data_IF_660252610064
#
_entry.id   IF_660252610064
#
_cell.length_a   1.000
_cell.length_b   1.000
_cell.length_c   1.000
_cell.angle_alpha   90.00
_cell.angle_beta   90.00
_cell.angle_gamma   90.00
#
_symmetry.space_group_name_H-M   'P 1'
#
loop_
_entity.id
_entity.type
_entity.pdbx_description
1 polymer ?
#
# COMPACT_ATOMS: atom_id res chain seq x y z
N UNK A 1 28.15 11.28 15.44
CA UNK A 1 27.91 12.69 15.39
C UNK A 1 26.68 12.71 16.80
N UNK A 2 27.15 13.08 18.02
CA UNK A 2 25.70 13.25 19.10
C UNK A 2 25.27 14.09 18.41
N UNK A 3 23.47 14.09 18.68
CA UNK A 3 22.16 14.84 18.62
C UNK A 3 22.46 14.97 19.73
N UNK A 4 21.89 16.86 19.96
CA UNK A 4 22.22 17.91 20.80
C UNK A 4 20.71 17.30 21.60
N UNK A 5 20.49 16.75 22.52
CA UNK A 5 19.09 16.54 23.30
C UNK A 5 18.17 18.22 23.40
N UNK A 6 18.88 19.22 22.94
CA UNK A 6 17.75 20.12 23.29
C UNK A 6 17.43 20.55 21.84
N UNK A 7 17.76 19.98 20.61
CA UNK A 7 17.14 20.55 19.12
C UNK A 7 16.35 19.55 18.85
N UNK A 8 15.54 17.92 19.85
CA UNK A 8 14.84 17.32 19.34
C UNK A 8 13.92 17.77 19.93
N UNK A 9 13.75 18.16 21.49
CA UNK A 9 12.72 18.99 22.39
C UNK A 9 11.94 20.18 21.79
N UNK A 10 12.92 20.79 21.06
CA UNK A 10 12.20 22.28 20.38
C UNK A 10 11.64 22.04 19.49
N UNK A 11 12.37 20.89 18.55
CA UNK A 11 11.40 20.70 17.20
C UNK A 11 9.93 19.74 17.51
N UNK A 12 10.01 19.10 18.22
CA UNK A 12 8.61 18.85 19.36
C UNK A 12 7.80 19.43 19.52
N UNK A 13 8.58 20.56 20.54
CA UNK A 13 7.60 21.83 20.81
C UNK A 13 6.79 22.43 19.65
N UNK A 14 7.67 23.02 18.46
CA UNK A 14 7.49 23.33 17.55
C UNK A 14 6.21 22.61 16.94
N UNK A 15 6.34 21.43 16.34
CA UNK A 15 5.46 20.80 15.89
C UNK A 15 4.11 20.24 16.84
N UNK A 16 3.92 20.28 18.15
CA UNK A 16 3.07 20.32 18.21
C UNK A 16 2.22 21.57 18.83
N UNK A 17 2.95 22.88 18.63
CA UNK A 17 2.36 24.12 18.31
C UNK A 17 1.58 24.70 16.95
N UNK A 18 1.99 23.89 15.84
CA UNK A 18 1.42 23.79 14.34
C UNK A 18 0.44 22.81 14.21
N UNK A 19 0.21 21.49 14.88
CA UNK A 19 -0.81 20.75 14.80
C UNK A 19 -2.13 20.93 15.77
N UNK A 20 -3.61 20.90 14.98
CA UNK A 20 -4.77 20.68 15.20
C UNK A 20 -4.79 20.23 17.44
N UNK A 21 -4.95 21.22 18.25
CA UNK A 21 -5.49 20.89 19.59
C UNK A 21 -6.93 19.84 19.48
N UNK A 22 -7.85 19.50 18.81
CA UNK A 22 -8.75 18.62 19.16
C UNK A 22 -8.65 17.52 19.46
N UNK A 23 -9.29 16.98 19.84
CA UNK A 23 -9.72 15.18 20.07
C UNK A 23 -10.32 14.50 18.74
N UNK A 24 -9.36 13.73 18.16
CA UNK A 24 -9.97 13.15 16.94
C UNK A 24 -10.33 11.71 17.55
N UNK A 25 -11.54 11.13 16.61
CA UNK A 25 -12.32 9.70 17.11
C UNK A 25 -11.17 8.80 16.52
N UNK A 26 -10.53 9.15 15.53
CA UNK A 26 -9.89 7.99 14.99
C UNK A 26 -8.39 8.33 14.56
N UNK A 27 -6.95 7.78 14.66
CA UNK A 27 -5.73 8.43 14.35
C UNK A 27 -5.08 8.45 12.77
N UNK A 28 -6.16 7.90 12.18
CA UNK A 28 -6.16 8.55 10.56
C UNK A 28 -6.42 9.85 10.16
N UNK A 29 -7.71 10.30 11.33
CA UNK A 29 -8.33 11.52 11.05
C UNK A 29 -7.24 12.91 11.65
N UNK A 30 -6.68 12.25 12.84
CA UNK A 30 -5.80 13.57 13.49
C UNK A 30 -4.94 13.92 12.28
N UNK A 31 -4.37 12.45 11.63
CA UNK A 31 -2.72 12.39 10.42
C UNK A 31 -3.51 13.25 9.55
N UNK A 32 -4.77 13.27 8.88
CA UNK A 32 -5.27 13.85 7.76
C UNK A 32 -5.14 15.63 8.23
N UNK A 33 -6.10 15.54 9.59
CA UNK A 33 -5.62 17.34 9.93
C UNK A 33 -4.53 17.72 9.98
N UNK A 34 -3.48 16.99 10.62
CA UNK A 34 -1.67 17.35 10.78
C UNK A 34 -1.18 17.92 9.41
N UNK A 35 -1.78 16.87 8.19
CA UNK A 35 -0.83 17.18 6.80
C UNK A 35 -2.07 18.29 6.04
N UNK A 36 -3.04 18.49 6.12
CA UNK A 36 -4.14 19.44 5.79
C UNK A 36 -3.34 20.87 6.26
N UNK A 37 -2.91 20.64 7.70
CA UNK A 37 -2.39 22.37 8.19
C UNK A 37 -0.70 22.44 8.10
N UNK A 38 -0.40 21.48 7.63
CA UNK A 38 1.19 22.00 7.36
C UNK A 38 1.56 21.66 6.26
N UNK A 39 0.88 21.11 5.31
CA UNK A 39 1.04 20.67 4.01
C UNK A 39 1.15 22.77 2.93
N UNK A 40 0.53 23.87 3.28
CA UNK A 40 0.45 24.79 2.75
C UNK A 40 1.73 25.80 3.42
N UNK A 41 1.75 25.17 4.63
CA UNK A 41 3.28 25.69 5.18
C UNK A 41 4.18 25.44 4.98
N UNK A 42 4.28 24.28 4.29
CA UNK A 42 6.14 23.53 3.99
C UNK A 42 6.28 24.17 2.01
N UNK A 43 4.96 23.93 1.43
CA UNK A 43 4.87 23.91 0.10
C UNK A 43 3.77 25.03 -0.34
N UNK A 44 3.21 25.86 0.24
CA UNK A 44 3.09 27.24 0.37
C UNK A 44 1.36 26.73 -0.68
N UNK A 45 0.87 27.49 -1.67
CA UNK A 45 -0.51 27.14 -2.41
C UNK A 45 0.02 27.16 -3.84
N UNK A 46 0.96 26.83 -4.38
CA UNK A 46 1.45 26.22 -6.06
C UNK A 46 1.06 24.76 -6.02
N UNK A 47 1.08 23.68 -4.94
CA UNK A 47 0.56 22.60 -5.05
C UNK A 47 -0.81 22.39 -4.25
N UNK A 48 -1.78 21.64 -5.26
CA UNK A 48 -3.12 20.50 -4.56
C UNK A 48 -2.47 19.81 -3.90
N UNK A 49 -3.16 19.82 -2.35
CA UNK A 49 -2.88 19.15 -1.53
C UNK A 49 -4.12 17.66 -1.57
N UNK A 50 -3.77 16.85 -1.99
CA UNK A 50 -4.20 15.28 -2.04
C UNK A 50 -4.09 14.39 -1.08
N UNK A 51 -4.63 13.99 -0.86
CA UNK A 51 -4.35 12.84 0.42
C UNK A 51 -5.60 11.64 0.37
N UNK A 52 -4.97 10.50 -0.12
CA UNK A 52 -6.34 9.25 0.44
C UNK A 52 -5.62 8.40 0.99
N UNK A 53 -6.73 7.94 1.93
CA UNK A 53 -6.50 6.74 2.91
C UNK A 53 -7.33 5.33 2.64
N UNK A 54 -7.28 5.00 3.39
CA UNK A 54 -7.85 3.28 3.67
C UNK A 54 -9.40 3.38 3.85
N UNK A 55 -10.17 4.64 4.44
CA UNK A 55 -11.40 5.39 4.32
C UNK A 55 -11.70 5.12 2.64
N UNK A 56 -11.09 6.47 2.01
CA UNK A 56 -11.13 6.23 0.98
C UNK A 56 -11.19 5.26 -0.40
N UNK A 57 -10.40 4.42 -0.10
CA UNK A 57 -10.37 2.77 -0.59
C UNK A 57 -11.30 2.18 -0.27
N UNK A 58 -11.68 2.50 1.02
CA UNK A 58 -12.94 1.46 1.66
C UNK A 58 -14.61 1.92 0.61
N UNK A 59 -14.49 3.30 0.33
CA UNK A 59 -15.28 3.85 -0.41
C UNK A 59 -15.13 3.04 -1.92
N UNK A 60 -14.30 3.37 -2.58
CA UNK A 60 -13.73 2.50 -3.53
C UNK A 60 -14.21 1.16 -3.99
N UNK A 61 -14.10 0.28 -2.73
CA UNK A 61 -14.00 -1.44 -2.47
C UNK A 61 -15.85 -1.72 -2.61
N UNK A 62 -16.64 -0.27 -1.86
CA UNK A 62 -18.18 -0.31 -1.73
C UNK A 62 -18.91 -0.06 -3.03
N UNK A 63 -18.09 1.32 -3.97
CA UNK A 63 -18.47 1.23 -4.68
C UNK A 63 -18.36 -0.06 -6.17
N UNK A 64 -17.22 -0.59 -6.08
CA UNK A 64 -16.78 -1.49 -7.19
C UNK A 64 -18.05 -2.82 -6.67
N UNK A 65 -17.84 -2.92 -5.10
CA UNK A 65 -19.31 -4.17 -4.75
C UNK A 65 -20.74 -3.66 -4.93
N UNK A 66 -21.24 -2.18 -5.12
CA UNK A 66 -22.47 -1.88 -5.32
C UNK A 66 -23.36 -1.68 -6.73
N UNK A 67 -21.84 -2.01 -7.51
CA UNK A 67 -21.73 -2.32 -9.54
C UNK A 67 -21.83 -4.02 -9.21
N UNK A 68 -23.11 -4.33 -9.91
CA UNK A 68 -23.32 -6.11 -10.02
C UNK A 68 -22.76 -6.57 -10.90
N UNK A 69 -22.24 -5.67 -12.21
CA UNK A 69 -21.35 -6.03 -13.01
C UNK A 69 -19.81 -5.77 -12.66
N UNK A 70 -19.33 -5.15 -11.49
CA UNK A 70 -18.07 -5.49 -11.23
C UNK A 70 -17.46 -6.18 -11.22
N UNK A 71 -16.10 -6.62 -11.56
CA UNK A 71 -14.82 -7.83 -11.79
C UNK A 71 -14.60 -7.80 -10.31
N UNK A 72 -14.46 -7.03 -9.19
CA UNK A 72 -14.35 -7.40 -8.20
C UNK A 72 -15.78 -7.93 -7.13
N UNK A 73 -16.68 -7.52 -7.49
CA UNK A 73 -17.88 -8.23 -7.53
C UNK A 73 -18.29 -9.79 -7.95
N UNK A 74 -18.32 -9.79 -9.15
CA UNK A 74 -19.11 -10.99 -9.79
C UNK A 74 -17.10 -12.18 -9.40
N UNK A 75 -16.60 -11.52 -9.71
CA UNK A 75 -15.00 -12.67 -9.35
C UNK A 75 -14.30 -12.69 -8.21
N UNK A 76 -14.57 -11.96 -7.60
CA UNK A 76 -13.80 -12.02 -5.98
C UNK A 76 -14.93 -12.31 -5.27
N UNK A 77 -15.79 -11.87 -5.22
CA UNK A 77 -16.99 -11.99 -3.52
C UNK A 77 -17.97 -12.79 -3.90
N UNK A 78 -18.32 -13.05 -5.42
CA UNK A 78 -19.06 -13.98 -5.88
C UNK A 78 -18.84 -15.37 -6.25
N UNK A 79 -17.27 -15.67 -6.43
CA UNK A 79 -17.07 -16.75 -7.23
C UNK A 79 -15.31 -17.04 -5.60
N UNK A 80 -16.44 -18.34 -4.87
CA UNK A 80 -15.38 -18.22 -4.00
C UNK A 80 -14.18 -18.95 -4.27
N UNK A 81 -14.33 -19.65 -5.52
CA UNK A 81 -12.91 -20.33 -5.82
C UNK A 81 -11.88 -19.28 -5.72
N UNK A 82 -11.95 -17.87 -6.14
CA UNK A 82 -11.15 -17.29 -6.73
C UNK A 82 -10.28 -16.59 -5.45
N UNK A 83 -11.27 -16.49 -4.64
CA UNK A 83 -10.70 -15.95 -3.37
C UNK A 83 -10.02 -16.99 -2.34
N UNK A 84 -10.46 -18.09 -2.42
CA UNK A 84 -9.61 -19.00 -1.90
C UNK A 84 -8.47 -19.62 -2.17
N UNK A 85 -8.29 -19.90 -3.83
CA UNK A 85 -7.05 -19.72 -4.54
C UNK A 85 -6.13 -18.72 -4.09
N UNK A 86 -6.35 -17.16 -4.12
CA UNK A 86 -6.10 -16.30 -4.00
C UNK A 86 -4.95 -16.42 -2.54
N UNK A 87 -5.96 -16.94 -1.32
CA UNK A 87 -4.97 -17.04 -0.08
C UNK A 87 -4.34 -18.39 -0.02
N UNK A 88 -5.11 -19.40 -0.75
CA UNK A 88 -4.17 -20.78 -1.06
C UNK A 88 -2.13 -20.64 -1.44
N UNK A 89 -2.12 -19.17 -2.75
CA UNK A 89 -1.30 -18.95 -3.35
C UNK A 89 -0.20 -18.11 -2.43
N UNK A 90 -1.09 -17.22 -1.79
CA UNK A 90 -0.52 -16.15 -0.59
C UNK A 90 0.23 -17.48 0.12
N UNK A 91 -0.20 -17.93 0.83
CA UNK A 91 0.27 -19.01 1.82
C UNK A 91 1.71 -19.93 1.20
N UNK A 92 1.44 -20.44 0.00
CA UNK A 92 2.55 -20.96 -0.54
C UNK A 92 3.44 -20.30 -0.71
N UNK A 93 3.61 -18.73 -1.24
CA UNK A 93 4.26 -18.08 -1.09
C UNK A 93 5.36 -17.85 0.06
N UNK A 94 4.71 -17.36 1.20
CA UNK A 94 4.76 -17.75 2.30
C UNK A 94 5.74 -18.73 3.26
N UNK A 95 5.03 -20.02 2.60
CA UNK A 95 6.07 -20.94 3.25
C UNK A 95 7.35 -21.58 2.25
N UNK A 96 7.79 -20.81 1.03
CA UNK A 96 8.73 -20.37 0.03
C UNK A 96 9.92 -19.88 0.40
N UNK A 97 10.78 -19.36 -0.21
CA UNK A 97 12.10 -18.29 -0.46
C UNK A 97 11.24 -16.82 -0.24
N UNK A 98 9.72 -16.74 -0.52
CA UNK A 98 9.29 -15.55 -0.58
C UNK A 98 8.82 -15.20 0.61
N UNK A 99 9.25 -16.27 1.91
CA UNK A 99 8.45 -15.84 3.34
C UNK A 99 8.65 -14.35 3.59
N UNK A 100 7.79 -13.67 4.56
CA UNK A 100 7.79 -12.46 4.65
C UNK A 100 7.89 -11.23 4.03
N UNK A 101 7.94 -11.51 2.24
CA UNK A 101 7.99 -10.37 1.31
C UNK A 101 6.27 -10.17 1.18
N UNK A 102 5.22 -10.96 1.46
CA UNK A 102 3.80 -10.94 1.53
C UNK A 102 3.35 -11.37 2.01
N UNK A 103 3.18 -10.96 3.50
CA UNK A 103 2.15 -11.72 4.77
C UNK A 103 1.09 -11.60 4.75
N UNK A 104 0.66 -12.66 5.25
CA UNK A 104 -1.08 -12.97 5.35
C UNK A 104 -1.96 -12.27 6.62
N UNK A 105 -1.66 -11.20 6.76
CA UNK A 105 -1.74 -10.57 7.87
C UNK A 105 -3.17 -10.47 8.25
N UNK A 106 -4.02 -10.58 7.80
CA UNK A 106 -5.57 -10.70 7.48
C UNK A 106 -6.27 -11.25 6.17
N UNK A 107 -7.58 -12.24 6.01
CA UNK A 107 -8.05 -12.34 5.10
C UNK A 107 -8.77 -11.11 4.40
N UNK A 108 -8.56 -10.87 3.62
CA UNK A 108 -8.89 -9.40 2.17
C UNK A 108 -9.68 -8.29 3.31
N UNK A 109 -10.19 -8.43 4.43
CA UNK A 109 -10.53 -6.89 4.95
C UNK A 109 -9.83 -7.02 6.94
N UNK A 110 -9.46 -6.11 7.14
CA UNK A 110 -9.22 -6.24 8.99
C UNK A 110 -10.75 -6.10 9.23
N UNK A 111 -11.21 -6.01 10.64
CA UNK A 111 -11.67 -5.60 11.61
C UNK A 111 -11.44 -4.31 12.09
N UNK A 112 -12.28 -3.66 12.16
CA UNK A 112 -11.31 -2.36 13.06
C UNK A 112 -12.94 -2.00 14.18
N UNK A 113 -11.73 -2.27 15.53
CA UNK A 113 -12.92 -1.79 16.91
C UNK A 113 -11.74 -1.18 17.92
N UNK A 114 -12.48 -0.11 18.34
CA UNK A 114 -11.35 0.44 19.61
C UNK A 114 -10.20 1.05 18.94
N UNK A 115 -10.14 1.75 18.00
CA UNK A 115 -8.71 2.39 17.59
C UNK A 115 -7.77 1.35 17.00
N UNK A 116 -8.44 0.38 16.82
CA UNK A 116 -6.99 -1.07 16.52
C UNK A 116 -7.97 -2.05 14.96
N UNK A 117 -7.18 -1.92 14.85
CA UNK A 117 -7.27 -3.23 13.00
C UNK A 117 -7.11 -4.56 13.55
N UNK A 118 -7.77 -5.82 13.58
CA UNK A 118 -8.08 -7.02 14.48
C UNK A 118 -8.08 -8.01 13.07
N UNK A 119 -7.27 -8.69 12.88
CA UNK A 119 -7.10 -9.62 12.22
C UNK A 119 -8.33 -10.56 11.76
N UNK A 120 -8.83 -10.93 10.33
CA UNK A 120 -10.43 -11.59 10.36
C UNK A 120 -9.41 -13.02 9.37
N UNK A 121 -10.33 -14.39 9.50
CA UNK A 121 -9.86 -15.27 8.57
C UNK A 121 -10.89 -15.67 7.91
N UNK A 122 -11.18 -16.20 6.87
CA UNK A 122 -12.05 -16.35 5.97
C UNK A 122 -12.51 -17.97 6.09
N UNK A 123 -13.54 -18.19 6.18
CA UNK A 123 -14.22 -19.74 7.14
C UNK A 123 -15.66 -20.35 6.76
N UNK A 124 -15.36 -20.80 5.39
CA UNK A 124 -16.82 -21.39 5.33
C UNK A 124 -17.36 -20.08 4.39
N UNK A 125 -17.18 -19.04 4.03
CA UNK A 125 -17.78 -17.70 3.22
C UNK A 125 -17.80 -17.09 4.70
N UNK A 126 -17.49 -17.06 5.52
CA UNK A 126 -17.38 -16.04 7.14
C UNK A 126 -16.23 -15.19 6.96
N UNK A 127 -16.00 -14.25 7.76
CA UNK A 127 -14.97 -13.58 7.92
C UNK A 127 -15.10 -14.07 9.48
N UNK A 128 -14.17 -14.23 10.34
CA UNK A 128 -13.79 -14.86 11.74
C UNK A 128 -12.86 -13.90 12.33
N UNK A 129 -12.95 -13.15 13.91
CA UNK A 129 -11.71 -13.02 14.08
C UNK A 129 -11.49 -13.85 14.66
N UNK A 130 -9.90 -13.88 14.39
CA UNK A 130 -8.92 -14.68 14.57
C UNK A 130 -8.71 -14.94 16.40
N UNK A 131 -8.88 -14.13 17.32
CA UNK A 131 -8.22 -13.86 18.52
C UNK A 131 -10.07 -14.30 19.11
N UNK A 132 -11.26 -14.09 18.86
CA UNK A 132 -12.23 -14.61 19.99
C UNK A 132 -12.96 -15.76 19.14
N UNK A 133 -12.79 -15.76 17.78
CA UNK A 133 -13.71 -16.78 17.23
C UNK A 133 -15.13 -16.42 16.33
N UNK A 134 -15.18 -15.06 16.95
CA UNK A 134 -16.61 -14.39 16.49
C UNK A 134 -16.50 -14.15 15.23
N UNK A 135 -17.58 -14.65 14.39
CA UNK A 135 -18.55 -14.35 12.98
C UNK A 135 -18.67 -12.34 12.99
N UNK A 136 -17.81 -11.87 11.99
CA UNK A 136 -17.93 -10.63 11.79
C UNK A 136 -19.21 -10.43 10.85
N UNK A 137 -18.92 -10.45 9.65
CA UNK A 137 -19.31 -10.41 8.36
C UNK A 137 -19.33 -11.94 7.62
N UNK A 138 -20.31 -12.26 6.71
CA UNK A 138 -20.83 -12.84 5.64
C UNK A 138 -19.58 -12.36 4.91
N UNK A 139 -18.74 -13.50 3.96
CA UNK A 139 -17.93 -12.80 2.73
C UNK A 139 -19.10 -12.31 1.12
N UNK A 140 -19.90 -11.71 1.10
CA UNK A 140 -20.88 -11.33 0.35
C UNK A 140 -21.09 -9.83 0.16
N UNK A 141 -21.25 -9.77 -0.97
CA UNK A 141 -21.46 -7.57 -1.51
C UNK A 141 -22.49 -6.99 -0.41
N UNK A 142 -23.44 -7.60 0.13
CA UNK A 142 -24.38 -6.72 0.93
C UNK A 142 -23.46 -6.59 2.50
N UNK A 143 -23.28 -7.48 2.94
CA UNK A 143 -22.61 -7.76 4.22
C UNK A 143 -21.28 -6.93 4.61
N UNK A 144 -20.78 -6.83 3.02
CA UNK A 144 -19.55 -6.25 3.18
C UNK A 144 -19.47 -4.52 2.90
N UNK A 145 -20.40 -4.27 1.74
CA UNK A 145 -20.94 -3.24 1.62
C UNK A 145 -21.17 -2.37 2.72
N UNK A 146 -22.47 -3.21 3.77
CA UNK A 146 -22.56 -2.08 5.29
C UNK A 146 -21.29 -2.08 5.81
N UNK A 147 -20.62 -2.98 5.81
CA UNK A 147 -19.19 -2.70 7.20
C UNK A 147 -18.22 -1.91 6.67
N UNK A 148 -18.41 -1.30 5.14
CA UNK A 148 -17.46 -0.64 5.25
C UNK A 148 -17.84 0.89 5.23
N UNK A 149 -19.27 0.75 4.52
CA UNK A 149 -19.92 2.20 5.51
C UNK A 149 -20.11 2.63 5.97
N UNK A 150 -20.02 1.56 7.25
CA UNK A 150 -20.08 2.16 8.73
C UNK A 150 -18.70 1.70 9.51
N UNK A 151 -17.33 1.80 8.72
CA UNK A 151 -15.93 1.64 8.37
C UNK A 151 -15.70 0.55 9.73
N UNK A 152 -16.41 -0.30 10.03
CA UNK A 152 -16.15 -1.30 11.23
C UNK A 152 -15.29 -2.79 10.09
N UNK A 153 -15.40 -2.13 8.53
CA UNK A 153 -14.31 -3.06 7.73
C UNK A 153 -13.37 -2.29 7.22
N UNK A 154 -11.76 -2.38 7.49
CA UNK A 154 -11.08 -1.85 6.67
C UNK A 154 -10.19 -3.20 5.56
N UNK A 155 -10.40 -2.43 3.90
CA UNK A 155 -9.63 -3.30 2.91
C UNK A 155 -8.10 -3.46 3.65
N UNK A 156 -7.27 -4.70 2.91
CA UNK A 156 -6.08 -5.01 3.65
C UNK A 156 -5.56 -4.33 2.14
N UNK A 157 -4.30 -4.42 1.80
CA UNK A 157 -3.16 -4.21 1.41
C UNK A 157 -3.18 -4.68 -0.01
N UNK A 158 -3.70 -5.81 -0.26
CA UNK A 158 -4.06 -6.61 -1.33
C UNK A 158 -5.15 -6.17 -2.26
N UNK A 159 -6.28 -5.93 -1.25
CA UNK A 159 -7.66 -5.10 -1.75
C UNK A 159 -7.31 -3.74 -2.01
N UNK A 160 -6.74 -3.28 -1.56
CA UNK A 160 -6.31 -2.08 -1.92
C UNK A 160 -5.57 -1.61 -3.03
N UNK A 161 -4.41 -2.65 -3.58
CA UNK A 161 -3.75 -2.75 -4.76
C UNK A 161 -4.79 -3.23 -6.05
N UNK A 162 -5.76 -4.29 -5.49
CA UNK A 162 -5.89 -4.74 -6.15
C UNK A 162 -7.31 -3.69 -7.02
N UNK A 163 -7.85 -2.73 -6.10
CA UNK A 163 -9.11 -1.79 -7.09
C UNK A 163 -8.26 -0.47 -7.34
N UNK A 164 -7.11 -0.42 -6.58
CA UNK A 164 -6.11 0.95 -7.37
C UNK A 164 -5.85 0.76 -8.38
N UNK A 165 -4.56 -0.38 -8.61
CA UNK A 165 -3.26 -0.56 -9.38
C UNK A 165 -3.30 -1.26 -10.61
N UNK A 166 -4.15 -3.05 -9.89
CA UNK A 166 -4.05 -4.07 -10.80
C UNK A 166 -4.96 -3.69 -11.46
N UNK A 167 -6.57 -3.53 -11.21
CA UNK A 167 -7.55 -4.17 -11.91
C UNK A 167 -7.59 -2.13 -12.80
N UNK A 168 -7.64 -1.38 -12.65
CA UNK A 168 -7.47 0.14 -13.39
C UNK A 168 -6.07 0.11 -14.25
N UNK A 169 -5.04 -0.36 -13.68
CA UNK A 169 -3.90 -0.09 -14.49
C UNK A 169 -3.16 0.57 -13.76
N UNK A 170 -3.61 1.66 -12.74
CA UNK A 170 -3.10 2.92 -12.64
C UNK A 170 -1.82 2.99 -11.89
N UNK A 171 -0.64 3.18 -11.86
CA UNK A 171 0.93 3.30 -11.26
C UNK A 171 0.61 4.05 -9.71
N UNK A 172 0.90 2.57 -8.79
CA UNK A 172 1.24 3.64 -7.42
C UNK A 172 2.09 3.47 -6.69
N UNK A 173 2.59 4.63 -6.22
CA UNK A 173 4.37 4.83 -5.72
C UNK A 173 4.05 4.84 -4.47
N UNK A 174 5.41 3.43 -3.88
CA UNK A 174 5.46 3.84 -2.55
C UNK A 174 6.59 3.39 -1.77
N UNK A 175 6.73 2.71 -0.84
CA UNK A 175 7.98 2.50 0.29
C UNK A 175 8.94 1.55 -0.59
N UNK A 176 10.18 1.46 0.13
CA UNK A 176 11.58 0.60 -0.78
C UNK A 176 10.64 -1.06 -0.91
N UNK A 177 10.18 -1.42 0.13
CA UNK A 177 9.17 -2.68 0.26
C UNK A 177 8.36 -3.23 -0.93
N UNK A 178 7.90 -2.32 -1.52
CA UNK A 178 6.52 -2.25 -2.92
C UNK A 178 7.22 -2.68 -3.96
N UNK A 179 8.33 -2.48 -4.44
CA UNK A 179 9.09 -3.54 -5.57
C UNK A 179 9.38 -4.86 -5.63
N UNK A 180 8.82 -5.33 -4.51
CA UNK A 180 9.01 -6.93 -3.99
C UNK A 180 7.45 -7.00 -3.93
N UNK A 181 6.97 -6.40 -2.59
CA UNK A 181 5.59 -7.38 -2.86
C UNK A 181 4.61 -6.76 -3.77
N UNK A 182 4.37 -5.82 -4.24
CA UNK A 182 3.42 -5.08 -5.39
C UNK A 182 3.62 -6.65 -6.88
N UNK A 183 4.82 -6.82 -7.33
CA UNK A 183 4.52 -7.89 -8.57
C UNK A 183 4.31 -9.49 -7.54
N UNK A 184 4.27 -9.73 -6.20
CA UNK A 184 4.04 -10.62 -5.43
C UNK A 184 2.35 -10.75 -5.50
N UNK A 185 1.97 -9.52 -5.37
CA UNK A 185 0.09 -9.31 -5.71
C UNK A 185 -0.14 -9.76 -6.72
N UNK A 186 0.47 -9.19 -7.80
CA UNK A 186 0.01 -9.26 -9.00
C UNK A 186 0.11 -11.03 -9.63
N UNK A 187 1.41 -11.53 -9.54
CA UNK A 187 2.02 -12.86 -8.98
C UNK A 187 0.57 -13.88 -8.73
N UNK A 188 0.20 -13.48 -7.69
CA UNK A 188 -1.19 -13.97 -6.76
C UNK A 188 -2.26 -13.89 -7.53
N UNK A 189 -2.76 -13.00 -7.84
CA UNK A 189 -3.71 -13.04 -8.94
C UNK A 189 -3.69 -13.68 -10.00
N UNK A 190 -2.66 -13.78 -10.92
CA UNK A 190 -2.19 -14.22 -12.03
C UNK A 190 -2.30 -16.17 -11.77
N UNK A 191 -1.87 -16.34 -10.79
CA UNK A 191 -2.19 -17.91 -10.28
C UNK A 191 -3.62 -17.94 -9.69
N UNK A 192 -3.95 -17.63 -8.97
CA UNK A 192 -5.42 -17.68 -8.74
C UNK A 192 -6.28 -17.45 -9.80
N UNK A 193 -6.33 -16.48 -10.72
CA UNK A 193 -7.37 -16.55 -11.88
C UNK A 193 -6.89 -17.98 -13.08
N UNK A 194 -5.27 -18.60 -12.60
CA UNK A 194 -4.85 -19.74 -13.78
C UNK A 194 -6.07 -20.95 -13.29
N UNK A 195 -5.80 -20.87 -11.78
CA UNK A 195 -6.08 -22.20 -11.14
C UNK A 195 -7.29 -22.12 -11.03
N UNK A 196 -8.08 -21.34 -11.18
CA UNK A 196 -9.82 -20.64 -11.34
C UNK A 196 -9.92 -21.27 -12.49
N UNK A 197 -9.37 -21.20 -13.92
CA UNK A 197 -9.75 -21.29 -15.02
C UNK A 197 -10.55 -19.71 -15.32
N UNK A 198 -9.92 -18.83 -14.91
CA UNK A 198 -10.84 -17.52 -15.21
C UNK A 198 -10.01 -16.30 -16.14
N UNK A 199 -10.63 -15.35 -16.88
CA UNK A 199 -10.16 -13.71 -17.28
C UNK A 199 -8.98 -14.10 -17.90
N UNK A 200 -8.81 -14.91 -19.08
CA UNK A 200 -7.45 -15.17 -19.30
C UNK A 200 -7.18 -13.93 -20.47
N UNK A 201 -8.00 -13.21 -20.23
CA UNK A 201 -7.15 -11.24 -20.67
C UNK A 201 -6.47 -10.82 -19.55
N UNK A 202 -6.97 -10.81 -18.62
CA UNK A 202 -6.73 -9.75 -16.93
C UNK A 202 -5.37 -10.62 -16.90
N UNK A 203 -5.37 -12.06 -16.89
CA UNK A 203 -4.24 -12.55 -17.34
C UNK A 203 -3.12 -12.34 -17.85
N UNK A 204 -3.03 -12.05 -19.22
CA UNK A 204 -2.49 -11.75 -20.16
C UNK A 204 -1.88 -10.14 -19.64
N UNK A 205 -3.18 -9.63 -19.59
CA UNK A 205 -2.30 -8.00 -19.08
C UNK A 205 -1.87 -7.83 -18.45
N UNK A 206 -1.76 -8.59 -17.19
CA UNK A 206 -0.63 -8.98 -16.07
C UNK A 206 0.69 -9.08 -16.39
N UNK A 207 0.59 -10.04 -17.38
CA UNK A 207 1.78 -10.97 -17.57
C UNK A 207 3.07 -9.86 -18.58
N UNK A 208 1.95 -9.38 -19.54
CA UNK A 208 2.27 -8.18 -20.63
C UNK A 208 2.90 -7.17 -20.00
N UNK A 209 2.32 -6.67 -18.67
CA UNK A 209 2.90 -5.59 -18.35
C UNK A 209 4.60 -5.23 -17.65
N UNK A 210 5.46 -4.61 -18.21
CA UNK A 210 6.66 -4.91 -18.44
C UNK A 210 7.13 -3.60 -17.34
N UNK A 211 6.28 -2.80 -17.31
CA UNK A 211 6.83 -1.41 -16.23
C UNK A 211 6.80 -1.78 -14.78
N UNK A 212 7.19 -2.05 -13.86
CA UNK A 212 7.57 -2.20 -11.93
C UNK A 212 6.53 -1.06 -11.61
N UNK A 213 5.45 -1.10 -11.69
CA UNK A 213 5.03 -0.21 -10.50
C UNK A 213 5.25 0.00 -9.24
N UNK A 214 6.74 0.31 -9.35
CA UNK A 214 7.56 0.47 -7.74
C UNK A 214 8.73 1.42 -7.68
N UNK A 215 9.05 1.65 -6.59
CA UNK A 215 10.06 2.47 -6.66
C UNK A 215 10.27 2.18 -5.34
N UNK A 216 11.36 2.61 -5.28
CA UNK A 216 12.03 2.85 -4.19
C UNK A 216 12.17 3.91 -2.92
N UNK A 217 12.90 3.82 -1.35
CA UNK A 217 13.04 5.06 -1.10
C UNK A 217 14.06 5.83 -0.81
N UNK A 218 13.79 7.23 -0.67
CA UNK A 218 14.43 8.90 -1.29
C UNK A 218 14.36 8.22 -2.85
N UNK A 219 13.17 8.28 -3.26
CA UNK A 219 12.34 8.52 -4.33
C UNK A 219 13.07 9.54 -5.37
N UNK A 220 14.15 10.07 -4.97
CA UNK A 220 14.82 11.21 -5.56
C UNK A 220 16.41 10.95 -4.97
N UNK A 221 17.21 9.98 -5.76
CA UNK A 221 18.79 9.59 -5.66
C UNK A 221 19.39 10.64 -6.01
N UNK A 222 19.87 11.48 -4.85
CA UNK A 222 20.72 12.75 -5.39
C UNK A 222 21.96 12.50 -4.08
N UNK A 223 22.78 13.65 -4.41
CA UNK A 223 23.99 13.53 -3.46
C UNK A 223 24.06 14.54 -2.46
N UNK A 224 22.70 15.76 -2.71
CA UNK A 224 22.24 16.92 -1.85
C UNK A 224 20.89 15.81 -0.98
N UNK A 225 20.84 16.44 0.31
CA UNK A 225 19.76 16.32 0.97
C UNK A 225 18.51 17.59 0.07
N UNK A 226 17.48 16.88 -0.36
CA UNK A 226 16.48 18.18 -0.90
C UNK A 226 15.51 18.63 0.14
N UNK A 227 15.39 18.12 1.60
CA UNK A 227 14.64 18.34 2.33
C UNK A 227 15.71 19.60 3.13
N UNK A 228 17.41 19.81 3.06
CA UNK A 228 18.03 20.92 3.90
C UNK A 228 17.62 21.87 2.45
N UNK A 229 17.33 21.80 1.32
CA UNK A 229 17.05 22.90 0.46
C UNK A 229 15.87 23.54 0.87
N UNK A 230 14.83 22.43 1.07
CA UNK A 230 13.48 22.83 1.09
C UNK A 230 13.59 23.81 2.91
N UNK A 231 14.41 23.27 3.98
CA UNK A 231 14.43 23.44 5.04
C UNK A 231 15.38 25.25 5.26
N UNK A 232 16.38 25.47 4.34
CA UNK A 232 16.66 26.62 4.67
C UNK A 232 16.25 27.64 3.16
N UNK A 233 15.31 27.19 2.64
CA UNK A 233 14.67 28.57 1.67
C UNK A 233 13.42 29.25 2.03
N UNK A 234 13.35 30.14 1.85
CA UNK A 234 11.61 31.14 1.62
C UNK A 234 10.77 29.73 0.34
N UNK A 235 9.91 30.71 0.09
CA UNK A 235 8.85 30.15 -0.69
C UNK A 235 9.30 29.79 -1.84
N UNK A 236 10.00 30.93 -2.54
CA UNK A 236 10.61 30.49 -4.08
C UNK A 236 11.80 29.74 -4.19
N UNK A 237 12.20 29.28 -2.82
CA UNK A 237 13.44 28.07 -2.67
C UNK A 237 13.09 26.92 -3.09
N UNK A 238 11.84 26.44 -2.51
CA UNK A 238 11.32 25.19 -2.81
C UNK A 238 11.01 24.79 -4.25
N UNK A 239 10.36 25.83 -5.08
CA UNK A 239 10.70 26.06 -6.70
C UNK A 239 11.69 25.80 -7.45
N UNK A 240 12.91 25.76 -7.16
CA UNK A 240 14.03 25.59 -7.36
C UNK A 240 13.92 23.73 -7.66
N UNK A 241 13.62 23.22 -6.06
CA UNK A 241 13.92 21.54 -6.35
C UNK A 241 12.95 21.21 -7.02
N UNK A 242 11.33 22.20 -7.17
CA UNK A 242 10.42 21.59 -7.73
C UNK A 242 10.66 20.99 -9.61
N UNK A 243 11.33 22.87 -9.74
CA UNK A 243 11.89 22.57 -11.37
C UNK A 243 12.65 21.72 -11.52
N UNK A 244 13.58 21.37 -10.71
CA UNK A 244 14.69 20.87 -10.55
C UNK A 244 14.38 18.82 -11.01
N UNK A 245 13.18 18.40 -10.24
CA UNK A 245 12.91 17.55 -10.09
C UNK A 245 11.39 17.05 -11.15
N UNK A 246 10.49 17.91 -11.12
CA UNK A 246 9.54 17.79 -11.63
C UNK A 246 9.45 17.38 -13.02
N UNK A 247 10.50 17.47 -13.94
CA UNK A 247 10.49 17.19 -15.61
C UNK A 247 10.98 15.91 -15.48
N UNK A 248 12.08 15.21 -14.80
CA UNK A 248 12.50 13.82 -14.11
C UNK A 248 11.76 12.71 -14.36
N UNK A 249 12.04 12.08 -14.75
CA UNK A 249 11.10 10.67 -15.14
C UNK A 249 11.74 9.28 -13.78
N UNK A 250 10.16 9.71 -13.07
CA UNK A 250 10.43 8.68 -11.77
C UNK A 250 11.33 7.34 -12.11
N UNK A 251 11.95 6.91 -12.94
CA UNK A 251 12.89 5.95 -13.20
C UNK A 251 14.10 6.27 -12.95
N UNK A 252 14.49 7.71 -13.59
CA UNK A 252 15.65 8.33 -13.31
C UNK A 252 15.86 8.88 -11.98
N UNK A 253 14.73 9.61 -11.31
CA UNK A 253 14.70 10.30 -10.52
C UNK A 253 14.84 9.19 -9.13
N UNK A 254 14.60 7.75 -9.17
CA UNK A 254 14.92 6.59 -8.29
C UNK A 254 16.17 6.02 -8.15
N UNK A 255 17.18 6.61 -9.57
CA UNK A 255 17.95 5.85 -9.38
C UNK A 255 18.53 4.46 -9.70
N UNK A 256 19.39 3.73 -8.81
CA UNK A 256 19.90 2.43 -8.74
C UNK A 256 19.91 1.48 -7.63
N UNK A 257 18.48 2.60 -6.54
CA UNK A 257 18.42 2.16 -5.38
C UNK A 257 19.37 2.44 -4.63
N UNK A 258 20.81 2.40 -4.40
CA UNK A 258 22.14 2.04 -3.93
C UNK A 258 22.31 2.14 -2.45
N UNK A 259 21.26 2.78 -2.19
CA UNK A 259 21.25 2.86 -0.33
C UNK A 259 20.16 2.28 -0.08
N UNK A 260 19.83 0.72 -0.66
CA UNK A 260 19.54 -0.66 -0.35
C UNK A 260 20.63 -1.24 -0.04
N UNK A 261 21.77 -1.40 -0.41
CA UNK A 261 22.88 -2.71 -0.64
C UNK A 261 22.97 -2.92 0.50
N UNK A 262 23.10 -2.06 1.95
CA UNK A 262 23.05 -2.74 3.20
C UNK A 262 22.11 -2.87 4.06
N UNK A 263 20.92 -2.78 3.21
CA UNK A 263 20.15 -3.77 3.81
C UNK A 263 19.65 -5.33 4.26
N UNK A 264 20.00 -5.63 5.32
CA UNK A 264 19.64 -7.27 5.86
C UNK A 264 18.27 -7.81 4.73
N UNK A 265 17.21 -7.60 4.68
CA UNK A 265 16.42 -8.29 3.50
C UNK A 265 16.74 -8.25 2.37
N UNK A 266 17.03 -6.75 1.87
CA UNK A 266 17.61 -6.74 0.41
C UNK A 266 18.84 -7.65 -0.32
N UNK A 267 19.87 -7.76 1.29
CA UNK A 267 21.02 -8.23 0.72
C UNK A 267 20.49 -10.09 1.04
N UNK A 268 19.80 -10.64 1.54
CA UNK A 268 18.97 -12.04 1.67
C UNK A 268 18.48 -11.86 0.28
N UNK A 269 17.29 -11.49 -0.13
CA UNK A 269 16.62 -11.62 -1.12
C UNK A 269 17.96 -11.59 -2.71
N UNK A 270 18.67 -10.86 -2.47
CA UNK A 270 19.82 -10.64 -3.82
C UNK A 270 20.71 -12.40 -3.20
N UNK A 271 20.69 -13.41 -2.62
CA UNK A 271 21.78 -13.85 -1.99
C UNK A 271 20.48 -15.25 -2.80
N UNK A 272 19.77 -15.31 -2.26
CA UNK A 272 18.44 -16.11 -2.53
C UNK A 272 18.12 -16.13 -4.64
N UNK A 273 17.93 -15.07 -4.83
CA UNK A 273 18.04 -14.80 -6.46
C UNK A 273 19.05 -15.69 -6.78
N UNK A 274 20.35 -15.11 -6.48
CA UNK A 274 21.84 -15.62 -6.94
C UNK A 274 21.95 -16.98 -6.70
N UNK A 275 21.20 -17.83 -5.72
CA UNK A 275 21.27 -19.17 -5.56
C UNK A 275 20.12 -19.80 -6.10
N UNK A 276 19.22 -19.08 -7.10
CA UNK A 276 18.08 -19.48 -7.61
C UNK A 276 16.81 -20.60 -6.72
N UNK A 277 17.18 -20.08 -5.48
CA UNK A 277 16.13 -20.65 -4.81
C UNK A 277 14.59 -19.59 -5.14
N UNK A 278 14.91 -18.69 -5.34
CA UNK A 278 13.78 -17.54 -5.87
C UNK A 278 14.23 -17.31 -7.31
N UNK A 279 12.68 -17.79 -8.27
CA UNK A 279 12.42 -17.80 -9.73
C UNK A 279 12.28 -16.48 -9.74
N UNK A 280 12.92 -16.11 -11.14
CA UNK A 280 12.87 -14.96 -11.56
C UNK A 280 11.42 -14.59 -12.79
N UNK A 281 10.89 -15.43 -12.55
CA UNK A 281 9.51 -15.57 -13.31
C UNK A 281 7.92 -14.46 -12.62
N UNK A 282 8.45 -14.22 -10.93
CA UNK A 282 7.93 -14.02 -10.28
C UNK A 282 7.25 -12.27 -10.97
N UNK A 283 8.79 -11.82 -11.64
CA UNK A 283 8.87 -10.53 -12.09
C UNK A 283 8.53 -10.37 -13.56
N UNK A 284 8.48 -11.39 -14.24
CA UNK A 284 8.50 -11.56 -16.03
C UNK A 284 7.05 -11.80 -16.31
#
# INVERSE_FOLDING_TARGET
MPTEPNAEEDALALLRSLLPKTQFERPAHAIKAANRILWPKLFGESFAFLQIDDEDVADLVADHLSDEGSWLRTRLLESPKLALNILDEIDRLAAGPWGGWLARGTDFFWYYENGKRLPLRMVGGELINLATRTKVARFAAPGIIERLANRSLVPNLLLMFLVLSILPGVRALGGSHQPVYYPLMRYVICRALESADMDPDLRRALASDDVPGAWGHRVIECDEDPFESIRKGSIGETGEVIDRFGDMPFADACGGLSSFVSDPSWTELCSQLRERAIAPSVFS
#
